data_IF_542194129330
#
_entry.id   IF_542194129330
#
_cell.length_a   1.000
_cell.length_b   1.000
_cell.length_c   1.000
_cell.angle_alpha   90.00
_cell.angle_beta   90.00
_cell.angle_gamma   90.00
#
_symmetry.space_group_name_H-M   'P 1'
#
loop_
_entity.id
_entity.type
_entity.pdbx_description
1 polymer ?
#
# COMPACT_ATOMS: atom_id res chain seq x y z
N UNK A 1 -7.21 -39.14 7.93
CA UNK A 1 -7.45 -38.45 7.54
C UNK A 1 -7.14 -38.23 5.46
N UNK A 2 -8.53 -38.59 4.68
CA UNK A 2 -7.52 -38.41 3.44
C UNK A 2 -7.20 -37.07 3.48
N UNK A 3 -5.28 -36.78 3.38
CA UNK A 3 -4.92 -35.68 2.67
C UNK A 3 -4.53 -35.32 1.63
N UNK A 4 -5.56 -35.23 0.80
CA UNK A 4 -6.12 -34.69 -0.77
C UNK A 4 -4.94 -33.57 -0.39
N UNK A 5 -3.87 -32.90 -1.24
CA UNK A 5 -3.29 -31.66 -1.33
C UNK A 5 -4.02 -31.11 -2.05
N UNK A 6 -4.56 -29.78 -1.80
CA UNK A 6 -5.92 -28.75 -2.34
C UNK A 6 -4.77 -28.25 -3.09
N UNK A 7 -4.99 -28.48 -4.77
CA UNK A 7 -4.47 -28.07 -5.69
C UNK A 7 -5.13 -26.28 -6.45
N UNK A 8 -6.65 -26.19 -5.91
CA UNK A 8 -7.06 -24.74 -6.24
C UNK A 8 -8.28 -24.53 -4.81
N UNK A 9 -8.35 -23.25 -4.85
CA UNK A 9 -9.18 -22.48 -4.72
C UNK A 9 -9.91 -21.52 -4.71
N UNK A 10 -11.13 -21.39 -4.52
CA UNK A 10 -12.38 -20.68 -5.23
C UNK A 10 -12.70 -19.59 -4.61
N UNK A 11 -12.44 -18.38 -5.27
CA UNK A 11 -12.81 -17.09 -4.71
C UNK A 11 -14.14 -16.57 -4.85
N UNK A 12 -14.65 -16.70 -4.08
CA UNK A 12 -16.51 -16.28 -4.15
C UNK A 12 -16.83 -14.89 -5.04
N UNK A 13 -15.96 -13.87 -4.45
CA UNK A 13 -15.84 -12.57 -5.27
C UNK A 13 -16.78 -11.97 -4.64
N UNK A 14 -17.77 -11.03 -5.64
CA UNK A 14 -18.91 -10.06 -5.44
C UNK A 14 -20.16 -10.80 -6.25
N UNK A 15 -21.32 -11.27 -5.10
CA UNK A 15 -22.51 -11.82 -5.54
C UNK A 15 -23.63 -11.02 -5.68
N UNK A 16 -24.11 -10.32 -6.25
CA UNK A 16 -25.17 -9.25 -6.57
C UNK A 16 -26.41 -9.86 -7.50
N UNK A 17 -27.36 -9.22 -7.66
CA UNK A 17 -28.21 -8.90 -8.85
C UNK A 17 -26.98 -8.33 -10.54
N UNK A 18 -27.03 -8.94 -11.21
CA UNK A 18 -26.78 -8.36 -12.91
C UNK A 18 -26.50 -7.22 -12.63
N UNK A 19 -27.46 -6.02 -12.67
CA UNK A 19 -26.93 -4.63 -12.44
C UNK A 19 -25.61 -4.04 -11.90
N UNK A 20 -26.21 -5.04 -10.82
CA UNK A 20 -24.69 -4.31 -9.16
C UNK A 20 -23.88 -4.53 -9.76
N UNK A 21 -23.59 -6.36 -9.99
CA UNK A 21 -22.39 -6.90 -11.14
C UNK A 21 -21.63 -6.12 -12.07
N UNK A 22 -22.37 -5.23 -12.87
CA UNK A 22 -22.04 -4.91 -13.58
C UNK A 22 -21.42 -2.77 -13.51
N UNK A 23 -22.39 -2.64 -12.73
CA UNK A 23 -22.24 -1.24 -11.85
C UNK A 23 -20.45 -1.76 -10.99
N UNK A 24 -20.99 -2.43 -10.14
CA UNK A 24 -18.98 -2.47 -10.02
C UNK A 24 -17.62 -2.66 -10.62
N UNK A 25 -18.01 -3.44 -11.83
CA UNK A 25 -17.18 -4.08 -12.73
C UNK A 25 -16.47 -2.31 -13.17
N UNK A 26 -17.55 -1.51 -13.65
CA UNK A 26 -17.05 -0.65 -14.62
C UNK A 26 -16.32 0.62 -12.89
N UNK A 27 -17.05 0.67 -12.51
CA UNK A 27 -15.95 1.16 -11.01
C UNK A 27 -14.91 0.76 -10.52
N UNK A 28 -14.61 -0.60 -10.91
CA UNK A 28 -13.37 -0.63 -10.64
C UNK A 28 -12.35 -0.69 -11.77
N UNK A 29 -12.91 -1.03 -13.46
CA UNK A 29 -12.42 -0.46 -14.22
C UNK A 29 -11.68 0.60 -14.73
N UNK A 30 -12.76 1.25 -14.18
CA UNK A 30 -12.58 3.07 -14.64
C UNK A 30 -11.11 3.38 -13.41
N UNK A 31 -11.31 2.84 -12.18
CA UNK A 31 -10.14 3.02 -11.13
C UNK A 31 -9.01 2.26 -11.23
N UNK A 32 -8.98 1.68 -12.01
CA UNK A 32 -7.59 0.57 -12.41
C UNK A 32 -7.32 1.41 -13.59
N UNK A 33 -7.79 1.92 -14.72
CA UNK A 33 -6.99 2.78 -16.00
C UNK A 33 -6.51 4.14 -15.08
N UNK A 34 -7.34 5.01 -14.48
CA UNK A 34 -6.95 5.99 -13.77
C UNK A 34 -5.72 6.06 -12.79
N UNK A 35 -5.58 4.39 -11.95
CA UNK A 35 -5.09 4.82 -10.99
C UNK A 35 -3.10 4.24 -12.05
N UNK A 36 -3.46 3.48 -13.15
CA UNK A 36 -2.01 3.36 -13.80
C UNK A 36 -2.16 4.51 -14.80
N UNK A 37 -2.70 5.03 -15.05
CA UNK A 37 -2.67 5.95 -16.37
C UNK A 37 -2.23 7.47 -15.21
N UNK A 38 -2.44 7.95 -14.19
CA UNK A 38 -2.24 8.93 -13.20
C UNK A 38 -0.63 8.64 -12.57
N UNK A 39 -0.23 7.55 -12.31
CA UNK A 39 1.20 6.89 -11.67
C UNK A 39 1.72 7.07 -12.96
N UNK A 40 1.83 6.20 -13.72
CA UNK A 40 2.54 6.99 -15.77
C UNK A 40 3.03 7.55 -15.78
N UNK A 41 2.00 8.94 -15.61
CA UNK A 41 2.21 10.08 -15.42
C UNK A 41 3.33 11.10 -14.85
N UNK A 42 3.49 10.43 -13.91
CA UNK A 42 4.11 11.10 -12.27
C UNK A 42 5.31 10.43 -13.06
N UNK A 43 5.57 9.27 -13.13
CA UNK A 43 6.87 8.66 -13.37
C UNK A 43 7.55 9.22 -14.39
N UNK A 44 6.57 9.19 -15.76
CA UNK A 44 7.07 10.45 -17.02
C UNK A 44 7.61 11.57 -16.62
N UNK A 45 6.93 12.54 -15.98
CA UNK A 45 6.92 13.38 -16.00
C UNK A 45 8.27 13.85 -14.94
N UNK A 46 8.22 13.19 -13.61
CA UNK A 46 9.67 13.26 -13.13
C UNK A 46 10.75 12.72 -13.57
N UNK A 47 10.54 12.11 -14.75
CA UNK A 47 12.21 11.39 -15.54
C UNK A 47 12.14 12.56 -16.39
N UNK A 48 11.19 13.59 -16.60
CA UNK A 48 11.95 13.72 -18.17
C UNK A 48 11.97 15.38 -17.21
N UNK A 49 11.48 16.15 -15.93
CA UNK A 49 11.77 16.95 -15.97
C UNK A 49 13.26 17.56 -14.97
N UNK A 50 14.23 18.08 -15.20
CA UNK A 50 15.16 18.31 -14.47
C UNK A 50 15.00 18.96 -13.14
N UNK A 51 14.10 19.95 -13.21
CA UNK A 51 13.80 20.64 -12.00
C UNK A 51 13.33 19.73 -11.20
N UNK A 52 12.48 18.30 -10.97
CA UNK A 52 11.81 17.94 -10.27
C UNK A 52 12.47 16.31 -9.74
N UNK A 53 14.14 16.77 -10.12
CA UNK A 53 15.14 15.34 -9.90
C UNK A 53 15.64 16.30 -8.27
N UNK A 54 14.92 16.42 -7.53
CA UNK A 54 14.67 16.24 -6.08
C UNK A 54 14.89 14.69 -5.40
N UNK A 55 15.19 14.72 -4.43
CA UNK A 55 15.05 13.25 -3.56
C UNK A 55 13.93 13.43 -3.76
N UNK A 56 12.36 13.84 -2.90
CA UNK A 56 11.32 13.85 -2.72
C UNK A 56 10.76 13.29 -3.75
N UNK A 57 11.10 13.80 -5.21
CA UNK A 57 9.90 13.29 -6.29
C UNK A 57 10.51 11.70 -6.90
N UNK A 58 11.97 11.53 -6.57
CA UNK A 58 12.41 10.30 -6.70
C UNK A 58 12.00 9.24 -6.06
N UNK A 59 11.49 9.66 -4.87
CA UNK A 59 10.53 8.70 -3.49
C UNK A 59 9.36 8.32 -4.11
N UNK A 60 8.93 9.46 -4.84
CA UNK A 60 7.16 9.61 -5.49
C UNK A 60 7.38 8.55 -6.84
N UNK A 61 8.77 8.82 -7.51
CA UNK A 61 8.48 7.81 -8.52
C UNK A 61 8.32 6.29 -8.09
N UNK A 62 8.75 5.85 -7.42
CA UNK A 62 8.98 4.47 -6.78
C UNK A 62 8.09 3.95 -6.01
N UNK A 63 7.33 5.44 -5.55
CA UNK A 63 5.77 4.59 -5.13
C UNK A 63 4.90 4.69 -5.85
N UNK A 64 4.89 5.58 -7.10
CA UNK A 64 3.96 5.65 -8.13
C UNK A 64 4.49 4.49 -8.97
N UNK A 65 5.35 3.56 -8.99
CA UNK A 65 5.96 2.29 -9.60
C UNK A 65 4.88 1.13 -8.93
N UNK A 66 4.86 1.15 -7.08
CA UNK A 66 4.73 0.61 -6.25
C UNK A 66 3.14 0.41 -6.61
N UNK A 67 2.46 1.71 -7.02
CA UNK A 67 0.88 1.58 -6.87
C UNK A 67 0.17 0.59 -8.34
N UNK A 68 1.33 1.33 -9.38
CA UNK A 68 0.68 0.66 -10.82
C UNK A 68 0.44 -1.45 -10.70
N UNK A 69 2.23 -1.74 -9.51
CA UNK A 69 2.34 -2.96 -9.11
C UNK A 69 0.81 -3.74 -8.05
N UNK A 70 0.80 -2.43 -6.99
CA UNK A 70 -0.39 -3.28 -6.58
C UNK A 70 -2.02 -3.64 -6.88
N UNK A 71 -2.10 -2.38 -7.81
CA UNK A 71 -3.65 -2.57 -8.57
C UNK A 71 -3.28 -3.52 -9.63
N UNK A 72 -2.38 -3.71 -10.39
CA UNK A 72 -2.31 -5.15 -10.99
C UNK A 72 -2.07 -6.50 -10.79
N UNK A 73 -1.53 -6.61 -9.18
CA UNK A 73 -1.52 -7.86 -8.88
C UNK A 73 -3.29 -8.16 -8.29
N UNK A 74 -4.01 -7.23 -8.06
CA UNK A 74 -5.00 -7.34 -7.31
C UNK A 74 -6.72 -6.92 -7.97
N UNK A 75 -6.33 -6.02 -8.66
CA UNK A 75 -7.73 -5.49 -9.76
C UNK A 75 -8.05 -6.70 -11.14
N UNK A 76 -6.85 -6.76 -11.78
CA UNK A 76 -7.47 -7.82 -13.14
C UNK A 76 -7.78 -9.21 -12.91
N UNK A 77 -7.52 -10.21 -11.42
CA UNK A 77 -9.02 -11.24 -11.43
C UNK A 77 -9.96 -10.62 -10.93
N UNK A 78 -9.71 -9.86 -10.16
CA UNK A 78 -11.59 -9.24 -9.54
C UNK A 78 -12.59 -8.76 -10.91
N UNK A 79 -11.81 -8.13 -12.03
CA UNK A 79 -12.25 -7.73 -13.16
C UNK A 79 -12.57 -8.74 -14.32
N UNK A 80 -11.72 -9.96 -13.99
CA UNK A 80 -12.11 -10.90 -14.69
C UNK A 80 -13.37 -11.72 -14.08
N UNK A 81 -13.21 -12.51 -12.84
CA UNK A 81 -14.31 -12.93 -12.00
C UNK A 81 -15.69 -12.11 -12.15
N UNK A 82 -15.87 -10.76 -12.48
CA UNK A 82 -17.25 -10.48 -12.92
C UNK A 82 -17.80 -11.48 -14.56
N UNK A 83 -16.84 -11.55 -14.94
CA UNK A 83 -17.47 -11.88 -16.41
C UNK A 83 -17.38 -14.03 -16.16
N UNK A 84 -16.73 -14.61 -15.50
CA UNK A 84 -16.63 -15.79 -14.94
C UNK A 84 -17.88 -16.44 -14.61
N UNK A 85 -18.06 -17.58 -14.58
CA UNK A 85 -19.02 -18.00 -13.55
C UNK A 85 -18.09 -18.84 -12.54
N UNK A 86 -17.06 -18.97 -12.53
CA UNK A 86 -16.22 -19.25 -11.57
C UNK A 86 -14.53 -18.78 -11.16
N UNK A 87 -14.79 -18.70 -10.37
CA UNK A 87 -13.11 -17.60 -9.91
C UNK A 87 -12.41 -19.01 -9.55
N UNK A 88 -11.61 -19.97 -9.98
CA UNK A 88 -11.20 -20.39 -9.56
C UNK A 88 -9.33 -20.26 -9.50
N UNK A 89 -8.40 -20.50 -8.37
CA UNK A 89 -7.37 -19.52 -8.28
C UNK A 89 -6.42 -21.20 -7.75
N UNK A 90 -4.85 -21.48 -8.97
CA UNK A 90 -4.21 -22.44 -8.01
C UNK A 90 -3.92 -21.88 -7.07
N UNK A 91 -3.37 -22.89 -6.02
CA UNK A 91 -2.52 -22.65 -4.56
C UNK A 91 -1.18 -21.85 -5.24
N UNK A 92 -0.28 -22.06 -6.03
CA UNK A 92 0.82 -21.47 -7.10
C UNK A 92 0.61 -19.88 -6.68
N UNK A 93 -0.64 -19.57 -7.59
CA UNK A 93 -1.31 -18.14 -8.09
C UNK A 93 -1.54 -17.93 -7.01
N UNK A 94 -1.86 -18.18 -6.00
CA UNK A 94 -2.40 -17.50 -4.44
C UNK A 94 -1.53 -17.24 -3.94
N UNK A 95 -0.15 -17.88 -3.34
CA UNK A 95 0.46 -17.79 -2.83
C UNK A 95 1.93 -16.96 -3.67
N UNK A 96 1.45 -16.72 -4.65
CA UNK A 96 2.20 -15.16 -5.65
C UNK A 96 1.44 -14.25 -5.35
N UNK A 97 0.11 -14.32 -5.30
CA UNK A 97 -0.57 -12.55 -5.41
C UNK A 97 -0.57 -12.49 -4.10
N UNK A 98 -0.75 -13.17 -2.88
CA UNK A 98 -0.32 -12.83 -1.87
C UNK A 98 1.07 -12.16 -1.37
N UNK A 99 2.07 -12.98 -2.05
CA UNK A 99 3.83 -12.67 -2.20
C UNK A 99 3.63 -11.27 -2.33
N UNK A 100 2.87 -10.77 -3.36
CA UNK A 100 3.57 -9.47 -4.25
C UNK A 100 2.19 -8.16 -3.34
N UNK A 101 1.46 -8.86 -2.84
CA UNK A 101 0.39 -7.87 -2.06
C UNK A 101 1.25 -7.44 -0.83
N UNK A 102 1.49 -7.89 -0.27
CA UNK A 102 2.00 -8.09 1.08
C UNK A 102 3.45 -7.35 1.41
N UNK A 103 4.50 -7.80 0.20
CA UNK A 103 6.04 -7.15 -0.13
C UNK A 103 5.30 -5.48 -0.85
N UNK A 104 4.39 -5.46 -1.45
CA UNK A 104 4.09 -4.14 -1.89
C UNK A 104 3.08 -3.30 -0.79
N UNK A 105 2.92 -3.55 -0.19
CA UNK A 105 2.19 -2.85 1.30
C UNK A 105 3.18 -2.82 2.56
N UNK A 106 4.53 -3.88 2.33
CA UNK A 106 5.38 -3.00 3.59
C UNK A 106 6.36 -2.70 2.93
N UNK A 107 6.55 -2.09 1.45
CA UNK A 107 7.58 -1.14 1.26
C UNK A 107 7.04 0.14 0.78
N UNK A 108 5.42 0.09 0.54
CA UNK A 108 5.15 1.59 0.77
C UNK A 108 5.23 2.06 2.30
N UNK A 109 5.04 1.63 3.27
CA UNK A 109 4.62 1.68 4.70
C UNK A 109 6.33 1.77 4.95
N UNK A 110 7.53 1.61 4.45
CA UNK A 110 8.50 2.26 4.55
C UNK A 110 9.02 3.54 3.79
N UNK A 111 8.49 3.63 2.64
CA UNK A 111 8.75 4.31 1.63
C UNK A 111 7.94 5.88 2.01
N UNK A 112 6.97 5.47 2.45
CA UNK A 112 6.23 7.00 2.88
C UNK A 112 7.06 7.47 4.54
N UNK A 113 7.56 6.37 5.26
CA UNK A 113 8.81 7.24 6.40
C UNK A 113 9.73 7.24 6.03
N UNK A 114 10.57 7.41 4.68
CA UNK A 114 11.62 7.58 4.42
C UNK A 114 11.02 8.85 4.00
N UNK A 115 10.01 9.28 3.08
CA UNK A 115 9.34 10.47 2.10
C UNK A 115 9.27 11.30 3.53
N UNK A 116 8.73 11.27 4.60
CA UNK A 116 8.63 12.19 5.80
C UNK A 116 10.21 12.37 6.25
N UNK A 117 11.04 11.41 6.48
CA UNK A 117 12.46 11.64 6.60
C UNK A 117 13.04 12.73 6.00
N UNK A 118 13.06 12.61 4.71
CA UNK A 118 13.45 13.50 3.71
C UNK A 118 12.77 15.19 3.67
N UNK A 119 11.53 15.23 4.10
CA UNK A 119 10.93 16.26 4.09
C UNK A 119 11.10 16.85 6.36
N UNK A 120 11.40 15.98 7.08
CA UNK A 120 12.22 16.40 8.32
C UNK A 120 13.04 17.66 7.90
N UNK A 121 14.15 16.78 6.77
CA UNK A 121 15.66 17.02 6.84
C UNK A 121 15.74 18.48 5.69
N UNK A 122 14.91 18.46 5.34
CA UNK A 122 14.89 19.42 3.87
C UNK A 122 14.09 20.61 4.77
N UNK A 123 13.43 20.48 5.90
CA UNK A 123 12.44 21.69 6.90
C UNK A 123 12.97 21.90 7.88
N UNK A 124 13.84 21.06 8.96
CA UNK A 124 14.30 21.36 10.14
C UNK A 124 15.86 21.79 10.06
N UNK A 125 16.44 21.11 9.07
CA UNK A 125 17.70 21.19 8.94
C UNK A 125 18.45 21.36 7.44
N UNK A 126 18.35 22.78 6.67
CA UNK A 126 18.10 23.21 5.58
C UNK A 126 19.22 23.23 5.26
N UNK A 127 20.68 23.83 5.61
CA UNK A 127 21.47 23.69 5.38
C UNK A 127 22.93 22.39 5.19
N UNK A 128 22.29 21.18 5.75
CA UNK A 128 23.01 19.88 5.46
C UNK A 128 21.99 19.09 4.47
N UNK A 129 21.25 19.73 4.34
CA UNK A 129 19.86 18.84 3.76
C UNK A 129 20.37 18.11 2.20
N UNK A 130 21.29 19.03 1.51
CA UNK A 130 22.15 18.85 0.12
C UNK A 130 23.41 17.82 0.34
N UNK A 131 23.93 17.89 2.00
CA UNK A 131 25.05 16.89 2.40
C UNK A 131 24.75 15.97 2.79
N UNK A 132 23.82 15.41 3.62
CA UNK A 132 22.99 14.67 3.96
C UNK A 132 22.33 13.57 2.55
N UNK A 133 21.19 14.05 2.16
CA UNK A 133 19.87 13.42 1.30
C UNK A 133 20.82 13.45 0.00
N UNK A 134 21.87 12.87 -0.65
CA UNK A 134 22.56 12.52 -2.04
C UNK A 134 21.55 11.38 -2.92
N UNK A 135 21.74 12.09 -4.01
CA UNK A 135 20.91 10.68 -4.99
C UNK A 135 21.90 9.11 -4.35
N UNK A 136 22.97 9.19 -3.87
CA UNK A 136 23.22 7.41 -3.15
C UNK A 136 22.89 6.82 -2.11
N UNK A 137 22.22 8.30 -1.10
CA UNK A 137 21.69 7.71 -0.13
C UNK A 137 20.17 7.61 -0.66
N UNK A 138 19.31 8.49 -1.28
CA UNK A 138 18.09 7.77 -1.91
C UNK A 138 17.87 6.98 -2.22
N UNK A 139 19.03 6.43 -3.95
CA UNK A 139 18.89 4.97 -3.93
C UNK A 139 19.17 4.13 -2.68
N UNK A 140 19.98 4.01 -2.03
CA UNK A 140 19.89 3.26 -0.96
C UNK A 140 18.75 3.25 0.30
N UNK A 141 18.09 3.97 0.54
CA UNK A 141 16.59 4.32 1.04
C UNK A 141 15.61 3.49 0.32
N UNK A 142 15.68 3.53 -0.85
CA UNK A 142 14.92 2.75 -1.98
C UNK A 142 15.29 1.25 -2.21
N UNK A 143 16.37 1.04 -2.30
CA UNK A 143 16.41 -0.60 -2.40
C UNK A 143 16.49 -1.20 -0.84
N UNK A 144 16.57 -0.56 0.51
CA UNK A 144 16.43 -0.89 1.35
C UNK A 144 14.58 -1.14 2.01
N UNK A 145 13.92 0.08 1.38
CA UNK A 145 12.35 -0.15 1.53
C UNK A 145 12.10 -1.03 0.48
N UNK A 146 12.22 -1.26 -0.69
CA UNK A 146 11.89 -2.60 -1.34
C UNK A 146 12.28 -3.93 -0.74
N UNK A 147 13.83 -4.08 -0.61
CA UNK A 147 14.41 -5.42 0.15
C UNK A 147 13.31 -5.99 1.46
N UNK A 148 13.43 -4.82 2.43
CA UNK A 148 12.65 -4.85 3.37
C UNK A 148 11.40 -5.23 3.49
N UNK A 149 10.30 -4.93 1.90
CA UNK A 149 9.38 -5.49 1.72
C UNK A 149 9.30 -7.13 1.21
N UNK A 150 10.04 -7.33 0.19
CA UNK A 150 10.14 -8.52 -0.17
C UNK A 150 10.45 -9.43 1.22
N UNK A 151 11.29 -9.34 1.53
CA UNK A 151 12.25 -10.41 2.97
C UNK A 151 10.93 -10.50 3.21
N UNK A 152 10.26 -9.56 4.07
CA UNK A 152 8.85 -9.89 5.12
C UNK A 152 7.65 -10.50 4.40
N UNK A 153 7.72 -10.92 3.37
CA UNK A 153 6.90 -10.96 2.40
C UNK A 153 6.91 -12.43 1.96
N UNK A 154 8.60 -13.08 1.93
CA UNK A 154 8.97 -14.47 1.91
C UNK A 154 8.90 -14.90 2.93
N UNK A 155 9.26 -14.41 4.23
CA UNK A 155 9.37 -14.18 5.49
C UNK A 155 7.39 -15.65 5.77
N UNK A 156 6.72 -14.23 5.70
CA UNK A 156 5.12 -14.58 5.58
C UNK A 156 4.25 -15.81 4.80
N UNK A 157 4.73 -15.85 4.06
CA UNK A 157 4.31 -16.31 2.61
C UNK A 157 5.20 -18.27 2.84
N UNK A 158 6.52 -18.13 3.14
CA UNK A 158 6.50 -19.06 3.22
C UNK A 158 5.83 -20.30 4.71
N UNK A 159 5.73 -19.54 5.93
CA UNK A 159 5.22 -19.75 6.75
C UNK A 159 3.43 -20.38 6.54
N UNK A 160 2.79 -19.61 5.60
CA UNK A 160 1.42 -19.65 5.04
C UNK A 160 1.46 -21.19 4.29
N UNK A 161 2.67 -20.96 3.61
CA UNK A 161 2.94 -22.01 2.20
C UNK A 161 2.92 -23.53 2.83
N UNK A 162 3.57 -23.82 4.32
CA UNK A 162 3.43 -24.58 4.57
C UNK A 162 2.56 -25.27 5.38
N UNK A 163 1.42 -24.43 5.78
CA UNK A 163 0.39 -24.93 6.17
C UNK A 163 -0.43 -26.28 5.25
N UNK A 164 -0.69 -26.78 6.01
CA UNK A 164 -1.53 -28.12 5.42
C UNK A 164 -3.36 -27.54 5.18
N UNK A 165 -3.92 -27.10 4.16
CA UNK A 165 -5.40 -26.43 3.97
C UNK A 165 -6.51 -28.07 3.48
N UNK A 166 -7.93 -28.24 4.37
CA UNK A 166 -7.88 -29.01 4.27
C UNK A 166 -9.68 -28.77 4.26
N UNK A 167 -10.13 -27.18 4.55
CA UNK A 167 -11.84 -26.44 4.75
C UNK A 167 -11.97 -26.34 3.54
N UNK A 168 -12.98 -26.27 3.34
CA UNK A 168 -13.98 -25.69 2.08
C UNK A 168 -12.82 -25.06 1.04
N UNK A 169 -12.66 -25.89 -0.22
CA UNK A 169 -11.85 -24.91 -1.63
C UNK A 169 -12.38 -23.44 -1.41
N UNK A 170 -12.99 -22.94 -0.65
CA UNK A 170 -13.91 -21.90 -0.97
C UNK A 170 -13.27 -20.48 -0.53
N UNK A 171 -12.71 -19.19 -0.77
CA UNK A 171 -11.81 -18.52 -0.17
C UNK A 171 -13.40 -17.07 -0.48
N UNK A 172 -13.86 -16.82 0.85
CA UNK A 172 -14.73 -15.97 0.55
C UNK A 172 -14.30 -14.05 0.24
N UNK A 173 -13.57 -14.00 -0.64
CA UNK A 173 -12.35 -12.77 -0.86
C UNK A 173 -12.43 -12.96 -2.62
N UNK A 174 -11.97 -11.75 -2.84
CA UNK A 174 -12.11 -11.10 -4.40
C UNK A 174 -10.44 -11.49 -4.79
N UNK A 175 -9.71 -11.76 -3.72
CA UNK A 175 -7.82 -11.66 -3.97
C UNK A 175 -7.79 -12.44 -2.51
N UNK A 176 -6.63 -13.72 -3.02
CA UNK A 176 -6.10 -14.34 -1.86
C UNK A 176 -5.58 -13.22 -0.77
N UNK A 177 -5.83 -13.31 0.55
CA UNK A 177 -5.38 -12.43 1.30
C UNK A 177 -5.28 -13.30 2.58
N UNK A 178 -3.93 -12.91 3.55
CA UNK A 178 -3.80 -13.80 4.92
C UNK A 178 -5.04 -14.35 5.67
N UNK A 179 -5.83 -14.19 5.96
CA UNK A 179 -6.54 -14.27 6.97
C UNK A 179 -7.67 -15.34 6.48
N UNK A 180 -8.30 -15.07 5.24
CA UNK A 180 -9.17 -16.05 4.58
C UNK A 180 -8.33 -17.12 4.13
N UNK A 181 -7.15 -16.96 3.81
CA UNK A 181 -6.20 -18.41 3.66
C UNK A 181 -6.11 -19.22 5.08
N UNK A 182 -5.36 -18.55 5.90
CA UNK A 182 -5.16 -19.21 7.28
C UNK A 182 -6.60 -19.57 7.37
N UNK A 183 -7.71 -19.53 8.10
CA UNK A 183 -9.02 -20.25 8.44
C UNK A 183 -9.41 -21.46 7.31
N UNK A 184 -9.00 -21.65 6.31
CA UNK A 184 -8.74 -23.13 5.90
C UNK A 184 -7.91 -24.01 6.15
N UNK A 185 -7.28 -23.57 6.80
CA UNK A 185 -6.03 -24.58 7.18
C UNK A 185 -6.42 -25.22 8.21
N UNK A 186 -6.11 -26.80 8.48
CA UNK A 186 -6.04 -28.15 9.48
C UNK A 186 -4.88 -27.69 10.45
N UNK A 187 -4.35 -27.48 10.33
CA UNK A 187 -2.45 -27.64 10.98
C UNK A 187 -2.52 -26.55 11.82
N UNK A 188 -2.23 -26.25 12.76
CA UNK A 188 -1.95 -25.15 14.08
C UNK A 188 -1.34 -24.41 13.13
N UNK A 189 -2.07 -23.38 13.41
CA UNK A 189 -1.18 -21.43 12.44
C UNK A 189 -0.53 -20.74 13.60
N UNK A 190 -0.90 -21.58 14.98
CA UNK A 190 -0.66 -19.78 15.99
C UNK A 190 0.82 -19.13 15.62
N UNK A 191 1.94 -20.62 15.12
CA UNK A 191 3.01 -19.64 14.31
C UNK A 191 3.17 -19.13 13.31
N UNK A 192 2.42 -19.26 12.35
CA UNK A 192 2.20 -18.62 11.24
C UNK A 192 1.47 -17.34 11.92
N UNK A 193 0.56 -17.09 12.71
CA UNK A 193 -0.49 -16.07 12.98
C UNK A 193 0.85 -15.21 13.85
N UNK A 194 1.65 -15.61 15.03
CA UNK A 194 2.94 -14.91 16.15
C UNK A 194 3.57 -14.15 14.82
N UNK A 195 3.65 -14.90 13.77
CA UNK A 195 5.29 -14.37 12.72
C UNK A 195 4.06 -12.71 12.16
N UNK A 196 2.61 -13.53 11.85
CA UNK A 196 2.57 -12.24 10.61
C UNK A 196 2.13 -11.04 11.77
N UNK A 197 1.16 -11.44 12.83
CA UNK A 197 1.51 -10.37 13.94
C UNK A 197 2.38 -9.69 14.30
N UNK A 198 3.58 -10.20 14.46
CA UNK A 198 5.13 -9.41 14.77
C UNK A 198 5.82 -9.17 13.91
N UNK A 199 5.77 -9.57 12.53
CA UNK A 199 6.03 -8.90 11.70
C UNK A 199 5.14 -7.59 11.28
N UNK A 200 3.66 -7.45 11.05
CA UNK A 200 2.96 -6.11 11.32
C UNK A 200 3.30 -5.25 12.29
N UNK A 201 3.42 -5.54 13.36
CA UNK A 201 3.99 -4.39 14.50
C UNK A 201 5.08 -4.42 14.29
N UNK A 202 6.42 -4.63 13.84
CA UNK A 202 7.00 -4.25 13.29
C UNK A 202 7.47 -3.02 11.78
N UNK A 203 6.50 -3.46 11.24
CA UNK A 203 6.20 -2.87 9.80
C UNK A 203 5.32 -1.69 10.04
N UNK A 204 4.87 -1.93 11.03
CA UNK A 204 3.75 -0.82 11.13
C UNK A 204 4.26 0.45 12.27
N UNK A 205 4.38 0.26 12.73
CA UNK A 205 5.14 0.99 14.08
C UNK A 205 6.44 1.61 14.11
N UNK A 206 7.42 0.73 13.56
CA UNK A 206 8.43 2.05 13.04
C UNK A 206 8.43 3.00 12.11
N UNK A 207 7.74 2.69 10.95
CA UNK A 207 7.57 3.48 10.08
C UNK A 207 6.85 4.86 10.26
N UNK A 208 5.88 4.06 11.93
CA UNK A 208 4.58 5.32 12.26
C UNK A 208 5.86 6.02 13.47
N UNK A 209 6.31 5.58 13.48
CA UNK A 209 7.49 6.52 14.90
C UNK A 209 7.93 7.32 14.34
N UNK A 210 9.02 6.85 13.17
CA UNK A 210 9.44 7.76 11.93
C UNK A 210 8.76 9.06 11.24
N UNK A 211 7.88 8.63 11.13
CA UNK A 211 6.33 9.53 10.40
C UNK A 211 6.02 10.57 11.55
N UNK A 212 5.33 10.42 12.55
CA UNK A 212 4.86 11.03 13.62
C UNK A 212 6.30 12.22 14.61
N UNK A 213 7.16 11.25 14.53
CA UNK A 213 9.13 12.33 15.00
C UNK A 213 9.24 13.04 14.32
N UNK A 214 9.22 12.53 13.01
CA UNK A 214 9.51 13.79 11.90
C UNK A 214 8.89 14.93 11.83
N UNK A 215 6.97 14.95 11.96
CA UNK A 215 6.29 15.66 11.90
C UNK A 215 6.27 16.34 13.29
N UNK A 216 6.37 16.10 14.13
CA UNK A 216 6.72 16.59 15.34
C UNK A 216 7.49 17.91 15.47
N UNK A 217 8.57 17.40 14.51
CA UNK A 217 10.25 18.15 14.72
C UNK A 217 9.61 19.40 13.49
N UNK A 218 9.11 19.03 12.76
CA UNK A 218 8.62 20.05 11.21
C UNK A 218 7.71 21.17 12.26
N UNK A 219 6.91 20.49 12.70
CA UNK A 219 5.82 21.76 13.35
C UNK A 219 6.42 22.50 14.38
N UNK A 220 7.60 21.89 15.14
CA UNK A 220 8.18 22.35 16.32
C UNK A 220 8.74 23.96 15.36
N UNK A 221 9.92 23.49 14.61
CA UNK A 221 10.28 24.33 13.54
C UNK A 221 9.44 25.54 13.16
N UNK A 222 8.04 24.81 12.68
CA UNK A 222 7.15 25.96 11.60
C UNK A 222 6.97 27.21 13.00
N UNK A 223 6.39 26.51 14.51
CA UNK A 223 6.16 27.57 15.46
C UNK A 223 6.80 28.06 15.63
N UNK A 224 8.53 27.77 15.25
CA UNK A 224 9.34 28.75 16.10
C UNK A 224 10.16 29.39 15.17
N UNK A 225 9.42 29.56 13.94
CA UNK A 225 9.74 30.86 12.70
C UNK A 225 9.55 32.06 12.96
N UNK A 226 10.37 33.19 12.92
CA UNK A 226 9.75 34.45 13.08
C UNK A 226 8.46 35.13 11.85
N UNK A 227 8.70 34.31 10.90
CA UNK A 227 8.24 35.46 10.01
C UNK A 227 6.33 34.51 9.36
N UNK A 228 5.52 35.00 9.37
CA UNK A 228 4.23 34.31 9.19
C UNK A 228 4.04 33.95 8.12
N UNK A 229 4.81 34.91 7.26
CA UNK A 229 4.89 34.23 5.43
C UNK A 229 5.49 32.90 5.10
N UNK A 230 6.46 32.76 5.77
CA UNK A 230 7.07 31.29 6.16
C UNK A 230 6.46 30.31 6.72
N UNK A 231 5.88 30.42 7.75
CA UNK A 231 5.17 29.77 8.40
C UNK A 231 3.74 29.40 7.39
N UNK A 232 3.21 29.97 6.46
CA UNK A 232 2.18 29.94 6.01
C UNK A 232 2.35 29.05 4.82
N UNK A 233 3.68 29.01 4.49
CA UNK A 233 4.28 28.57 3.33
C UNK A 233 4.60 26.77 3.84
N UNK A 234 5.01 26.76 5.05
CA UNK A 234 5.57 25.90 5.06
C UNK A 234 4.21 25.08 5.53
N UNK A 235 3.48 25.18 6.29
CA UNK A 235 2.09 25.04 6.68
C UNK A 235 1.46 24.35 5.98
N UNK A 236 1.02 25.02 4.28
CA UNK A 236 0.65 24.53 3.45
C UNK A 236 1.20 23.68 2.59
N UNK A 237 2.42 23.00 3.03
CA UNK A 237 3.05 22.19 2.15
C UNK A 237 3.23 21.07 3.10
N UNK A 238 3.00 20.74 4.56
CA UNK A 238 3.16 19.76 5.46
C UNK A 238 1.72 19.29 5.47
N UNK A 239 0.44 20.39 5.00
CA UNK A 239 -0.69 19.36 6.07
C UNK A 239 -1.27 18.43 4.93
N UNK A 240 -0.72 18.42 3.59
CA UNK A 240 -0.91 17.36 2.08
C UNK A 240 -0.35 16.32 2.76
N UNK A 241 1.02 16.20 2.74
CA UNK A 241 1.56 14.73 3.34
C UNK A 241 0.88 14.32 4.65
N UNK A 242 0.82 15.18 5.36
CA UNK A 242 -0.07 14.74 7.12
C UNK A 242 -1.23 14.31 6.73
N UNK A 243 -1.88 14.83 6.01
CA UNK A 243 -3.33 14.16 5.43
C UNK A 243 -3.02 12.87 4.83
N UNK A 244 -2.26 12.63 3.58
CA UNK A 244 -1.79 10.79 3.25
C UNK A 244 -1.38 10.13 4.18
N UNK A 245 -0.75 10.74 5.12
CA UNK A 245 0.02 9.88 6.33
C UNK A 245 -1.26 9.38 6.90
N UNK A 246 -1.84 10.19 7.55
CA UNK A 246 -3.39 10.22 8.65
C UNK A 246 -4.02 8.98 7.40
N UNK A 247 -4.47 9.42 6.58
CA UNK A 247 -5.47 8.20 5.86
C UNK A 247 -4.28 7.20 5.59
N UNK A 248 -3.39 6.93 5.10
CA UNK A 248 -2.86 5.74 5.14
C UNK A 248 -2.78 5.12 6.59
N UNK A 249 -1.85 5.59 7.05
CA UNK A 249 -2.31 5.14 8.37
C UNK A 249 -3.39 4.14 9.33
N UNK A 250 -4.00 5.63 9.40
CA UNK A 250 -5.71 5.22 9.86
C UNK A 250 -6.24 3.99 8.69
N UNK A 251 -6.18 4.19 7.72
CA UNK A 251 -6.90 2.69 6.78
C UNK A 251 -5.67 1.53 7.47
N UNK A 252 -4.63 1.22 7.29
CA UNK A 252 -3.64 0.25 7.89
C UNK A 252 -3.84 -0.32 9.38
N UNK A 253 -4.16 0.52 9.90
CA UNK A 253 -3.97 0.11 11.47
C UNK A 253 -5.32 -0.30 11.79
N UNK A 254 -6.29 0.20 11.09
CA UNK A 254 -7.96 -0.28 11.24
C UNK A 254 -8.20 -1.70 10.30
N UNK A 255 -7.18 -1.82 9.34
CA UNK A 255 -7.13 -2.86 8.84
C UNK A 255 -6.53 -4.22 9.71
N UNK A 256 -5.37 -4.04 10.55
CA UNK A 256 -4.28 -4.69 10.95
C UNK A 256 -4.47 -4.81 12.94
N UNK A 257 -5.02 -3.93 13.41
CA UNK A 257 -5.58 -3.72 14.60
C UNK A 257 -6.93 -4.69 15.04
N UNK A 258 -7.62 -4.93 13.90
CA UNK A 258 -8.80 -5.70 14.06
C UNK A 258 -8.76 -7.45 15.00
N UNK A 259 -8.60 -7.36 16.03
CA UNK A 259 -9.08 -8.51 16.65
C UNK A 259 -10.31 -8.75 15.96
N UNK A 260 -9.44 -10.58 15.58
CA UNK A 260 -10.77 -11.50 14.29
C UNK A 260 -11.65 -11.99 15.16
N UNK A 261 -11.77 -11.69 16.51
CA UNK A 261 -13.14 -12.04 17.02
C UNK A 261 -14.32 -11.36 16.85
N UNK A 262 -14.76 -10.39 15.87
CA UNK A 262 -15.74 -9.17 15.32
C UNK A 262 -16.38 -9.81 14.30
N UNK A 263 -17.10 -10.78 13.72
CA UNK A 263 -17.91 -11.10 12.63
C UNK A 263 -18.65 -9.67 12.05
N UNK A 264 -19.47 -9.60 11.23
CA UNK A 264 -19.61 -10.89 10.23
C UNK A 264 -19.05 -10.65 8.91
N UNK A 265 -19.24 -11.39 7.93
CA UNK A 265 -19.04 -11.92 6.77
C UNK A 265 -18.87 -10.85 6.12
N UNK A 266 -19.66 -9.75 5.36
CA UNK A 266 -19.74 -8.88 4.54
C UNK A 266 -18.93 -7.54 4.69
N UNK A 267 -18.28 -7.54 5.84
CA UNK A 267 -17.67 -6.11 6.25
C UNK A 267 -16.04 -6.44 5.47
N UNK A 268 -15.75 -7.97 5.59
CA UNK A 268 -14.11 -7.62 5.33
C UNK A 268 -13.90 -7.55 3.67
N UNK A 269 -14.93 -8.16 2.49
CA UNK A 269 -14.85 -7.43 1.23
C UNK A 269 -15.26 -5.67 0.54
N UNK A 270 -15.66 -5.58 1.93
CA UNK A 270 -15.97 -3.72 1.81
C UNK A 270 -15.15 -3.11 2.07
N UNK A 271 -14.29 -3.26 3.63
CA UNK A 271 -13.33 -3.18 4.11
C UNK A 271 -11.91 -3.19 2.92
N UNK A 272 -12.11 -4.54 2.38
CA UNK A 272 -11.25 -4.33 1.17
C UNK A 272 -11.10 -3.98 0.18
N UNK A 273 -12.38 -3.27 -0.25
CA UNK A 273 -12.43 -2.38 -1.66
C UNK A 273 -11.28 -1.30 -1.08
N UNK A 274 -12.07 -0.73 0.48
CA UNK A 274 -11.41 1.07 0.60
C UNK A 274 -10.11 0.25 0.79
N UNK A 275 -9.62 -0.25 1.41
CA UNK A 275 -7.83 -0.62 1.58
C UNK A 275 -6.86 -0.81 0.14
N UNK A 276 -7.88 -1.89 -0.07
CA UNK A 276 -7.29 -2.49 -1.70
C UNK A 276 -7.33 -1.94 -3.40
N UNK A 277 -8.42 -0.80 -3.45
CA UNK A 277 -8.84 -0.31 -4.12
C UNK A 277 -8.58 1.56 -3.77
N UNK A 278 -9.28 1.98 -2.90
CA UNK A 278 -10.22 3.27 -2.51
C UNK A 278 -8.19 4.08 -2.18
N UNK A 279 -7.44 3.60 -1.15
CA UNK A 279 -5.98 3.81 -0.70
C UNK A 279 -5.16 3.99 -1.82
N UNK A 280 -4.70 3.00 -2.82
CA UNK A 280 -3.96 3.39 -3.88
C UNK A 280 -3.75 4.67 -4.71
N UNK A 281 -5.71 4.39 -4.81
CA UNK A 281 -6.46 5.56 -5.97
C UNK A 281 -6.13 6.96 -5.00
N UNK A 282 -6.29 6.75 -4.27
CA UNK A 282 -6.28 8.42 -3.54
C UNK A 282 -4.76 8.70 -3.11
N UNK A 283 -4.29 7.90 -3.12
CA UNK A 283 -2.80 8.65 -2.98
C UNK A 283 -1.86 9.56 -4.23
N UNK A 284 -2.34 8.92 -5.28
CA UNK A 284 -1.80 10.13 -6.67
C UNK A 284 -2.48 11.07 -6.55
N UNK A 285 -3.89 11.27 -6.09
CA UNK A 285 -5.14 12.39 -6.31
C UNK A 285 -4.47 13.36 -5.42
N UNK A 286 -4.28 12.81 -4.30
CA UNK A 286 -3.85 13.37 -3.33
C UNK A 286 -2.22 14.48 -3.43
N UNK A 287 -1.49 13.52 -4.06
CA UNK A 287 0.45 14.12 -4.52
C UNK A 287 0.06 15.35 -5.33
N UNK A 288 -0.73 14.60 -6.69
CA UNK A 288 -0.93 15.81 -7.68
C UNK A 288 -2.18 16.63 -7.60
N UNK A 289 -3.14 16.43 -7.38
CA UNK A 289 -4.74 17.43 -7.37
C UNK A 289 -3.36 18.39 -6.52
N UNK A 290 -2.89 18.16 -5.31
CA UNK A 290 -2.21 19.23 -4.27
C UNK A 290 -0.57 19.48 -4.39
N UNK A 291 -0.32 19.18 -5.34
CA UNK A 291 1.29 19.70 -5.44
C UNK A 291 1.44 20.64 -6.68
N UNK A 292 1.37 21.86 -6.34
CA UNK A 292 1.43 22.95 -7.52
C UNK A 292 2.66 22.64 -8.35
N UNK A 293 3.74 22.16 -7.81
CA UNK A 293 4.95 21.83 -8.86
C UNK A 293 4.57 20.75 -9.84
N UNK A 294 3.93 19.86 -9.34
CA UNK A 294 3.19 18.86 -10.52
C UNK A 294 2.33 19.50 -11.18
N UNK A 295 1.14 20.30 -11.13
CA UNK A 295 0.54 21.17 -11.57
C UNK A 295 0.66 21.96 -12.67
N UNK A 296 1.76 22.56 -12.15
CA UNK A 296 2.35 23.95 -13.22
C UNK A 296 3.32 22.73 -14.20
N UNK A 297 3.83 22.50 -14.04
CA UNK A 297 4.04 21.34 -14.95
C UNK A 297 3.45 20.53 -15.94
N UNK A 298 2.02 19.83 -15.54
CA UNK A 298 0.99 19.17 -16.37
C UNK A 298 0.00 20.63 -17.14
N UNK A 299 -0.05 21.49 -16.51
CA UNK A 299 -0.58 22.61 -17.42
C UNK A 299 0.30 23.24 -18.70
N UNK A 300 1.61 22.69 -18.58
CA UNK A 300 2.83 23.51 -19.99
C UNK A 300 2.76 22.16 -20.93
#
# INVERSE_FOLDING_TARGET
>A
KNQTAINEFILLGFSYGLQVQTLLYLVFLVTYMVTITENAIIIFVVKRNRHLQKPMYYFLGNLSFLEIWYVSVTLPRLLFGFWSQSMTISFSCCMTQLYFFISLMCTECVLLAVMAYDRYLAVCRPLHYPAIMTHKLCFQLSILSWGVGFSISLVKVSFISRLTFCGPQVINHFFCDISPVLNLSCTDMSLAEAVDFVLALVVLLIPLLIIVFSYCCILSTILCMPSAQGRRKVFSTCTSHFTVVIIFFSATLFMYARPRRIHPFNLNKIVSVFYAVFTPALNPLIYCLRNKEVKEILRK
#
